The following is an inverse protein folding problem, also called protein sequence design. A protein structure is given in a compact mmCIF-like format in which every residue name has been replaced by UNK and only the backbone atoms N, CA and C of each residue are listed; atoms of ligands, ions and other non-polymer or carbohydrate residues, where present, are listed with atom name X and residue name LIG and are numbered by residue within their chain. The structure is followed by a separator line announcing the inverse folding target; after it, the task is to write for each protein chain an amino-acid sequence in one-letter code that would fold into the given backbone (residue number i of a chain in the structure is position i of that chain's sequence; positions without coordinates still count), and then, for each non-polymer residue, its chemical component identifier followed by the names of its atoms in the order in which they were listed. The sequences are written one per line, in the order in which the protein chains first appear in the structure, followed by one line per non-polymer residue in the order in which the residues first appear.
data_IF_042505947893
#
_entry.id   IF_042505947893
#
_cell.length_a   1.000
_cell.length_b   1.000
_cell.length_c   1.000
_cell.angle_alpha   90.00
_cell.angle_beta   90.00
_cell.angle_gamma   90.00
#
_symmetry.space_group_name_H-M   'P 1'
#
loop_
_entity.id
_entity.type
_entity.pdbx_description
1 polymer ?
#
# COMPACT_ATOMS: atom_id res chain seq x y z
N UNK A 1 36.56 -22.74 14.91
CA UNK A 1 36.78 -21.88 16.02
C UNK A 1 36.14 -20.82 16.57
N UNK A 2 35.89 -20.44 17.70
CA UNK A 2 35.38 -19.19 18.64
C UNK A 2 36.38 -18.71 19.62
N UNK A 3 36.83 -17.17 19.00
CA UNK A 3 38.09 -16.95 20.00
C UNK A 3 37.55 -16.92 21.19
N UNK A 4 37.98 -17.20 22.22
CA UNK A 4 37.51 -17.44 23.69
C UNK A 4 37.37 -15.97 24.18
N UNK A 5 36.29 -15.36 24.84
CA UNK A 5 36.02 -14.41 25.44
C UNK A 5 37.09 -13.38 25.68
N UNK A 6 38.53 -13.91 26.38
CA UNK A 6 39.70 -13.58 26.55
C UNK A 6 40.17 -12.59 25.86
N UNK A 7 40.43 -13.32 24.55
CA UNK A 7 41.24 -12.38 23.69
C UNK A 7 40.68 -10.96 23.09
N UNK A 8 38.80 -11.16 23.10
CA UNK A 8 38.37 -10.23 22.58
C UNK A 8 38.80 -8.64 23.42
N UNK A 9 38.54 -9.30 24.80
CA UNK A 9 38.49 -8.27 25.85
C UNK A 9 40.10 -7.68 26.08
N UNK A 10 40.76 -8.47 26.00
CA UNK A 10 42.27 -7.91 25.72
C UNK A 10 42.91 -7.34 24.51
N UNK A 11 42.15 -7.92 23.39
CA UNK A 11 42.54 -7.10 21.99
C UNK A 11 41.85 -5.59 22.02
N UNK A 12 40.62 -5.59 22.88
CA UNK A 12 39.97 -4.27 22.93
C UNK A 12 40.02 -3.17 24.22
N UNK A 13 40.52 -3.74 25.23
CA UNK A 13 40.57 -3.50 26.28
C UNK A 13 40.33 -2.11 26.54
N UNK A 14 40.65 -1.08 25.85
CA UNK A 14 40.83 0.22 25.87
C UNK A 14 39.51 0.80 24.93
N UNK A 15 38.86 0.06 24.38
CA UNK A 15 37.31 0.45 23.41
C UNK A 15 36.33 0.81 24.47
N UNK A 16 35.57 1.54 24.53
CA UNK A 16 34.39 2.02 24.77
C UNK A 16 33.61 0.89 24.47
N UNK A 17 32.73 0.00 25.60
CA UNK A 17 31.96 -0.90 25.06
C UNK A 17 30.62 0.03 24.15
N UNK A 18 30.81 -0.56 22.91
CA UNK A 18 30.33 0.09 21.91
C UNK A 18 29.17 -1.39 21.51
N UNK A 19 27.95 -1.59 21.48
CA UNK A 19 26.91 -2.39 21.08
C UNK A 19 25.90 -2.49 19.79
N UNK A 20 26.10 -2.89 18.67
CA UNK A 20 25.12 -2.73 17.71
C UNK A 20 23.75 -3.73 18.31
N UNK A 21 22.85 -3.07 18.61
CA UNK A 21 21.48 -3.56 19.35
C UNK A 21 20.83 -3.90 17.39
N UNK A 22 20.91 -2.64 17.00
CA UNK A 22 19.42 -2.92 15.84
C UNK A 22 20.56 -2.76 14.26
N UNK A 23 20.07 -3.32 13.45
CA UNK A 23 20.33 -2.83 12.17
C UNK A 23 19.55 -3.73 11.36
N UNK A 24 19.31 -2.21 10.64
CA UNK A 24 17.71 -2.30 9.29
C UNK A 24 18.97 -1.86 8.19
N UNK A 25 18.94 -3.01 7.26
CA UNK A 25 19.82 -3.15 6.00
C UNK A 25 18.73 -3.09 5.04
N UNK A 26 17.20 -2.30 5.32
CA UNK A 26 16.43 -2.38 4.22
C UNK A 26 17.20 -2.00 3.15
N UNK A 27 16.39 -2.42 1.55
CA UNK A 27 17.44 -1.65 0.46
C UNK A 27 18.72 -1.85 0.45
N UNK A 28 19.63 -2.46 1.19
CA UNK A 28 20.99 -2.28 1.09
C UNK A 28 21.54 -3.49 0.51
N UNK A 29 22.67 -3.18 -0.18
CA UNK A 29 23.08 -4.06 -1.17
C UNK A 29 24.00 -4.70 -0.55
N UNK A 30 23.82 -5.50 1.22
CA UNK A 30 24.38 -6.91 1.35
C UNK A 30 24.22 -8.04 1.16
N UNK A 31 25.45 -8.22 0.85
CA UNK A 31 26.39 -10.13 0.25
C UNK A 31 26.52 -10.76 0.91
N UNK A 32 26.60 -11.70 0.93
CA UNK A 32 27.28 -12.73 1.52
C UNK A 32 28.08 -12.81 2.81
N UNK A 33 29.24 -12.17 2.27
CA UNK A 33 30.60 -11.31 2.83
C UNK A 33 29.98 -10.21 3.71
N UNK A 34 28.66 -9.74 4.18
CA UNK A 34 28.59 -8.80 4.64
C UNK A 34 28.31 -9.31 6.14
N UNK A 35 27.51 -10.40 5.97
CA UNK A 35 26.93 -11.44 7.35
C UNK A 35 28.36 -11.61 8.10
N UNK A 36 29.88 -11.54 8.03
CA UNK A 36 31.09 -11.87 8.87
C UNK A 36 31.05 -11.25 9.52
N UNK A 37 30.65 -10.06 9.45
CA UNK A 37 30.64 -8.62 10.36
C UNK A 37 29.57 -8.91 11.47
N UNK A 38 28.37 -9.19 10.95
CA UNK A 38 27.36 -9.86 12.30
C UNK A 38 27.78 -10.79 13.16
N UNK A 39 28.97 -11.65 12.95
CA UNK A 39 29.27 -12.70 13.67
C UNK A 39 29.72 -12.42 15.01
N UNK A 40 30.30 -11.20 15.37
CA UNK A 40 30.84 -10.36 16.34
C UNK A 40 29.81 -9.99 17.51
N UNK A 41 28.79 -9.32 16.78
CA UNK A 41 27.92 -8.26 17.07
C UNK A 41 27.38 -9.37 18.70
N UNK A 42 27.70 -8.68 19.62
CA UNK A 42 27.15 -9.11 20.83
C UNK A 42 25.72 -8.76 21.61
N UNK A 43 25.47 -8.16 21.13
CA UNK A 43 23.93 -7.35 21.15
C UNK A 43 22.89 -7.54 20.20
N UNK A 44 23.68 -7.76 19.51
CA UNK A 44 22.13 -7.75 18.15
C UNK A 44 21.03 -8.24 18.45
N UNK A 45 20.08 -7.33 18.71
CA UNK A 45 19.08 -8.02 18.69
C UNK A 45 17.52 -7.96 17.60
N UNK A 46 17.86 -7.13 16.74
CA UNK A 46 17.02 -6.37 15.55
C UNK A 46 17.90 -6.43 14.07
N UNK A 47 17.93 -7.53 13.21
CA UNK A 47 17.86 -7.54 12.28
C UNK A 47 16.86 -7.41 10.87
N UNK A 48 16.72 -5.98 10.26
CA UNK A 48 15.89 -6.38 8.97
C UNK A 48 16.87 -6.91 7.61
N UNK A 49 16.38 -7.72 6.94
CA UNK A 49 16.81 -7.69 5.53
C UNK A 49 15.65 -7.73 4.48
N UNK A 50 15.11 -6.81 4.35
CA UNK A 50 13.70 -5.73 3.31
C UNK A 50 14.66 -5.63 2.22
N UNK A 51 14.23 -6.53 0.65
CA UNK A 51 14.38 -6.08 -0.38
C UNK A 51 15.93 -5.81 -0.31
N UNK A 52 16.73 -7.02 0.15
CA UNK A 52 18.15 -7.50 -0.12
C UNK A 52 18.27 -8.68 -0.65
N UNK A 53 19.07 -8.42 -2.19
CA UNK A 53 19.14 -9.60 -3.32
C UNK A 53 20.24 -10.45 -3.14
N UNK A 54 21.43 -9.63 -2.88
CA UNK A 54 22.86 -10.19 -2.51
C UNK A 54 22.97 -11.54 -1.60
N UNK A 55 22.41 -11.70 -0.98
CA UNK A 55 22.51 -12.73 -0.12
C UNK A 55 21.60 -14.29 0.00
N UNK A 56 22.31 -15.65 0.19
CA UNK A 56 21.36 -17.17 0.24
C UNK A 56 21.10 -17.17 1.87
N UNK A 57 21.09 -18.35 1.36
CA UNK A 57 20.79 -19.70 3.24
C UNK A 57 22.00 -19.44 3.77
N UNK A 58 23.28 -19.41 2.76
CA UNK A 58 24.58 -20.18 3.61
C UNK A 58 24.85 -18.57 4.12
N UNK A 59 24.90 -17.95 3.82
CA UNK A 59 24.70 -15.95 4.73
C UNK A 59 24.39 -16.26 6.44
N UNK A 60 23.66 -17.12 6.50
CA UNK A 60 22.82 -17.14 7.64
C UNK A 60 23.66 -17.69 8.75
N UNK A 61 24.94 -18.59 8.17
CA UNK A 61 25.62 -19.30 8.97
C UNK A 61 26.48 -18.37 10.02
N UNK A 62 26.65 -17.17 9.22
CA UNK A 62 27.49 -16.30 10.49
C UNK A 62 26.88 -16.18 11.21
N UNK A 63 25.56 -15.73 11.40
CA UNK A 63 24.93 -15.81 12.52
C UNK A 63 24.46 -16.46 13.47
N UNK A 64 24.51 -17.94 13.01
CA UNK A 64 23.34 -19.18 13.48
C UNK A 64 25.60 -19.80 14.35
N UNK A 65 26.41 -19.49 13.71
CA UNK A 65 27.83 -19.67 14.43
C UNK A 65 28.27 -18.50 15.04
N UNK A 66 27.76 -16.98 15.05
CA UNK A 66 28.39 -16.31 15.56
C UNK A 66 27.50 -16.19 16.99
N UNK A 67 27.60 -14.79 17.51
CA UNK A 67 27.30 -14.28 18.58
C UNK A 67 25.49 -14.04 18.48
N UNK A 68 25.47 -13.36 17.45
CA UNK A 68 23.78 -13.37 17.24
C UNK A 68 22.68 -14.64 17.44
N UNK A 69 23.64 -15.96 17.74
CA UNK A 69 22.60 -17.04 18.12
C UNK A 69 22.16 -16.78 19.01
N UNK A 70 22.54 -16.29 20.67
CA UNK A 70 21.60 -16.06 21.80
C UNK A 70 21.61 -14.54 21.85
N UNK A 71 21.63 -13.83 20.82
CA UNK A 71 21.27 -12.56 20.94
C UNK A 71 20.23 -12.23 20.58
N UNK A 72 19.86 -12.13 18.77
CA UNK A 72 18.87 -12.11 18.01
C UNK A 72 17.71 -12.39 18.14
N UNK A 73 16.92 -11.54 18.56
CA UNK A 73 15.64 -11.53 18.96
C UNK A 73 14.24 -11.38 17.86
N UNK A 74 15.12 -10.92 16.82
CA UNK A 74 13.80 -10.40 15.90
C UNK A 74 14.79 -10.40 14.74
N UNK A 75 14.10 -11.27 13.90
CA UNK A 75 14.57 -11.37 12.17
C UNK A 75 13.79 -11.29 11.53
N UNK A 76 13.81 -10.16 10.17
CA UNK A 76 12.70 -9.78 9.52
C UNK A 76 13.01 -10.35 7.96
N UNK A 77 12.78 -10.77 7.27
CA UNK A 77 13.49 -11.26 5.76
C UNK A 77 12.16 -11.07 4.60
N UNK A 78 12.32 -10.31 3.73
CA UNK A 78 11.10 -9.78 3.00
C UNK A 78 11.90 -9.53 1.61
N UNK A 79 11.20 -9.83 0.87
CA UNK A 79 11.73 -10.22 -1.26
C UNK A 79 13.66 -10.21 -1.48
N UNK A 80 13.36 -11.29 -0.78
CA UNK A 80 15.06 -12.49 -1.50
C UNK A 80 14.18 -13.77 -2.18
N UNK A 81 15.26 -13.50 -3.34
CA UNK A 81 15.10 -14.48 -4.53
C UNK A 81 15.85 -15.92 -4.25
N UNK A 82 17.08 -15.87 -3.58
CA UNK A 82 17.80 -16.37 -2.72
C UNK A 82 17.71 -17.86 -1.71
N UNK A 83 17.00 -17.05 -1.37
CA UNK A 83 16.81 -17.69 0.31
C UNK A 83 15.99 -19.02 -0.26
N UNK A 84 15.73 -20.43 0.69
CA UNK A 84 15.10 -21.29 0.73
C UNK A 84 14.80 -22.03 1.18
N UNK A 85 14.32 -22.82 1.23
CA UNK A 85 14.01 -23.99 2.39
C UNK A 85 15.25 -24.39 3.16
N UNK A 86 16.33 -24.13 2.42
CA UNK A 86 17.74 -24.72 2.84
C UNK A 86 18.44 -23.80 4.57
N UNK A 87 17.31 -22.48 4.09
CA UNK A 87 17.89 -21.34 5.42
C UNK A 87 17.28 -22.18 6.88
N UNK A 88 16.68 -22.76 6.71
CA UNK A 88 15.69 -23.98 8.32
C UNK A 88 17.38 -23.88 9.45
N UNK A 89 18.42 -24.86 8.49
CA UNK A 89 19.35 -25.51 9.39
C UNK A 89 19.70 -24.42 10.29
N UNK A 90 19.81 -22.61 9.74
CA UNK A 90 20.75 -21.75 10.33
C UNK A 90 19.60 -20.97 11.44
N UNK A 91 18.44 -20.56 11.35
CA UNK A 91 17.38 -20.09 11.67
C UNK A 91 17.02 -21.03 13.03
N UNK A 92 17.05 -22.21 13.40
CA UNK A 92 16.88 -23.07 13.91
C UNK A 92 18.12 -23.26 14.88
N UNK A 93 19.46 -22.13 14.91
CA UNK A 93 20.57 -22.55 15.83
C UNK A 93 20.26 -20.98 16.63
N UNK A 94 19.00 -20.29 16.02
CA UNK A 94 18.84 -19.01 16.66
C UNK A 94 18.17 -18.94 18.01
N UNK A 95 18.80 -19.39 19.10
CA UNK A 95 18.27 -20.14 20.08
C UNK A 95 17.63 -18.73 21.25
N UNK A 96 17.33 -17.37 20.82
CA UNK A 96 16.78 -16.27 21.07
C UNK A 96 15.87 -15.71 20.46
N UNK A 97 16.01 -16.26 18.99
CA UNK A 97 14.82 -15.39 18.20
C UNK A 97 13.56 -15.94 18.35
N UNK A 98 12.82 -14.62 18.66
CA UNK A 98 11.05 -14.75 19.70
C UNK A 98 10.57 -14.53 18.35
N UNK A 99 10.68 -13.70 17.22
CA UNK A 99 10.36 -13.21 16.40
C UNK A 99 10.73 -13.32 14.62
N UNK A 100 10.77 -14.30 14.24
CA UNK A 100 10.74 -14.47 12.27
C UNK A 100 9.34 -13.86 11.41
N UNK A 101 9.88 -13.00 11.04
CA UNK A 101 8.97 -12.02 9.59
C UNK A 101 9.66 -12.70 8.43
N UNK A 102 8.56 -13.16 7.45
CA UNK A 102 9.20 -14.05 6.07
C UNK A 102 7.75 -13.17 5.49
N UNK A 103 8.54 -12.74 4.17
CA UNK A 103 7.21 -12.34 3.32
C UNK A 103 8.41 -12.35 1.86
N UNK A 104 7.35 -12.32 0.58
CA UNK A 104 7.64 -13.20 -0.68
C UNK A 104 9.23 -13.85 -0.94
N UNK A 105 9.24 -14.83 -0.37
CA UNK A 105 10.36 -15.38 -0.86
C UNK A 105 9.96 -16.69 -1.70
N UNK A 106 10.29 -16.53 -2.75
CA UNK A 106 10.03 -17.54 -3.94
C UNK A 106 10.40 -18.85 -4.12
N UNK A 107 11.64 -19.02 -3.19
CA UNK A 107 12.04 -20.28 -3.26
C UNK A 107 11.92 -21.46 -1.80
N UNK A 108 11.07 -20.27 -1.37
CA UNK A 108 10.28 -21.21 -0.42
C UNK A 108 8.97 -21.71 -0.74
N UNK A 109 8.72 -22.97 -1.51
CA UNK A 109 7.50 -23.35 -2.22
C UNK A 109 7.05 -23.83 -1.17
N UNK A 110 6.86 -24.82 0.06
CA UNK A 110 6.22 -25.19 0.95
C UNK A 110 6.28 -24.51 2.31
N UNK A 111 5.44 -23.05 2.58
CA UNK A 111 5.46 -22.41 3.68
C UNK A 111 4.46 -23.34 5.12
N UNK A 112 3.99 -23.81 4.80
CA UNK A 112 3.49 -24.76 6.05
C UNK A 112 4.38 -25.84 6.20
N UNK A 113 4.74 -26.23 5.97
CA UNK A 113 6.15 -27.13 6.28
C UNK A 113 7.34 -26.44 6.51
N UNK A 114 7.49 -25.13 6.29
CA UNK A 114 8.48 -24.73 6.83
C UNK A 114 8.41 -24.28 7.98
N UNK A 115 6.89 -23.52 8.10
CA UNK A 115 6.71 -23.00 9.55
C UNK A 115 6.57 -23.80 10.49
N UNK A 116 5.96 -25.06 10.21
CA UNK A 116 5.89 -26.21 10.89
C UNK A 116 7.43 -26.86 11.72
N UNK A 117 8.44 -26.37 10.34
CA UNK A 117 9.97 -26.79 10.87
C UNK A 117 10.64 -25.91 11.85
N UNK A 118 10.28 -24.54 11.24
CA UNK A 118 10.98 -23.70 12.46
C UNK A 118 10.38 -23.99 13.93
N UNK A 119 9.15 -24.12 13.85
CA UNK A 119 8.22 -24.42 15.22
C UNK A 119 8.56 -25.27 16.12
N UNK A 120 8.91 -26.24 15.30
CA UNK A 120 9.11 -27.21 16.10
C UNK A 120 10.50 -27.14 16.74
N UNK A 121 11.35 -26.95 16.09
CA UNK A 121 12.77 -25.86 16.97
C UNK A 121 12.97 -25.29 17.69
N UNK A 122 11.90 -24.18 17.28
CA UNK A 122 11.90 -22.68 17.83
C UNK A 122 10.10 -22.37 18.04
N UNK A 123 9.59 -23.30 19.40
CA UNK A 123 8.59 -23.59 19.85
C UNK A 123 8.32 -21.93 20.70
N UNK A 124 8.98 -20.79 21.58
CA UNK A 124 8.87 -19.89 21.53
C UNK A 124 8.62 -18.75 20.56
N UNK A 125 9.32 -18.95 19.00
CA UNK A 125 9.25 -17.94 18.33
C UNK A 125 7.72 -17.77 17.68
N UNK A 126 7.62 -16.32 17.41
CA UNK A 126 5.97 -16.51 16.73
C UNK A 126 6.81 -16.18 14.71
N UNK A 127 6.57 -16.77 14.57
CA UNK A 127 6.80 -16.99 12.80
C UNK A 127 5.45 -16.08 12.19
N UNK A 128 5.87 -15.65 11.61
CA UNK A 128 4.83 -14.73 10.77
C UNK A 128 5.39 -14.70 9.33
N UNK A 129 4.16 -15.79 7.83
CA UNK A 129 4.97 -15.94 6.83
C UNK A 129 3.88 -15.70 6.52
N UNK A 130 3.23 -14.74 5.39
CA UNK A 130 2.06 -14.36 4.86
C UNK A 130 1.43 -14.68 3.59
N UNK A 131 0.85 -15.37 3.12
CA UNK A 131 0.52 -15.73 1.46
C UNK A 131 0.78 -14.15 0.70
N UNK A 132 1.11 -15.24 -0.22
CA UNK A 132 1.56 -14.25 -1.41
C UNK A 132 0.49 -13.43 -1.68
N UNK A 133 -0.39 -13.87 -1.87
CA UNK A 133 -2.29 -13.38 -2.47
C UNK A 133 -2.90 -12.57 -1.32
N UNK A 134 -1.85 -12.09 -0.28
CA UNK A 134 -2.25 -11.22 0.52
C UNK A 134 -0.83 -10.15 0.36
N UNK A 135 -1.38 -9.45 -0.42
CA UNK A 135 -0.55 -7.91 -0.10
C UNK A 135 -0.61 -7.45 0.72
N UNK A 136 0.68 -7.36 2.18
CA UNK A 136 -0.06 -6.39 3.38
C UNK A 136 1.15 -5.53 3.33
N UNK A 137 1.94 -4.19 3.73
CA UNK A 137 3.23 -3.96 4.33
C UNK A 137 3.64 -4.66 5.85
N UNK A 138 4.65 -5.32 6.07
CA UNK A 138 4.78 -5.61 7.17
C UNK A 138 5.47 -4.77 8.09
N UNK A 139 4.47 -3.52 8.70
CA UNK A 139 5.24 -3.09 9.97
C UNK A 139 3.83 -2.90 10.79
N UNK A 140 4.10 -3.42 12.07
CA UNK A 140 3.57 -3.49 13.00
C UNK A 140 2.06 -3.00 12.90
N UNK A 141 0.92 -3.25 13.21
CA UNK A 141 -0.62 -3.33 12.55
C UNK A 141 -0.58 -4.21 14.63
N UNK A 142 -0.79 -2.92 15.49
CA UNK A 142 -1.13 -2.98 16.96
C UNK A 142 -2.96 -4.50 16.43
N UNK A 143 -2.57 -5.49 17.45
CA UNK A 143 -4.08 -6.60 17.53
C UNK A 143 -5.38 -5.54 17.30
N UNK A 144 -5.82 -5.47 16.24
CA UNK A 144 -7.00 -5.26 16.06
C UNK A 144 -7.83 -6.31 16.30
N UNK A 145 -8.05 -6.49 17.75
CA UNK A 145 -9.15 -7.66 18.38
C UNK A 145 -9.90 -7.54 17.43
N UNK A 146 -10.49 -8.65 16.67
CA UNK A 146 -11.35 -9.23 15.97
C UNK A 146 -12.63 -9.15 16.95
N UNK A 147 -13.13 -8.01 17.05
CA UNK A 147 -14.86 -7.49 18.10
C UNK A 147 -15.73 -8.01 16.23
N UNK A 148 -16.13 -9.07 16.54
CA UNK A 148 -17.61 -9.25 15.77
C UNK A 148 -18.20 -8.32 15.27
N UNK A 149 -17.89 -8.16 13.74
CA UNK A 149 -19.08 -7.62 13.05
C UNK A 149 -19.35 -8.50 11.68
N UNK A 150 -19.44 -9.55 11.28
CA UNK A 150 -19.50 -10.15 10.17
C UNK A 150 -20.24 -9.74 9.07
N UNK A 151 -19.61 -9.24 8.12
CA UNK A 151 -19.65 -8.94 6.72
C UNK A 151 -17.92 -9.40 6.22
N UNK A 152 -18.13 -10.43 5.27
CA UNK A 152 -16.82 -10.55 4.73
C UNK A 152 -16.86 -9.41 3.55
N UNK A 153 -15.03 -9.42 3.57
CA UNK A 153 -14.93 -8.20 2.41
C UNK A 153 -15.54 -7.85 1.14
N UNK A 154 -15.91 -9.35 1.13
CA UNK A 154 -16.76 -9.50 -0.38
C UNK A 154 -18.02 -9.03 -0.56
N UNK A 155 -18.68 -9.51 0.76
CA UNK A 155 -20.00 -9.06 0.56
C UNK A 155 -19.93 -7.39 1.14
N UNK A 156 -19.12 -7.54 1.46
CA UNK A 156 -19.19 -5.69 1.80
C UNK A 156 -18.80 -4.91 0.21
N UNK A 157 -17.80 -5.13 -0.35
CA UNK A 157 -17.66 -4.94 -2.08
C UNK A 157 -19.03 -4.65 -2.76
N UNK A 158 -19.25 -6.10 -2.48
CA UNK A 158 -21.11 -6.17 -3.61
C UNK A 158 -21.99 -5.40 -3.07
N UNK A 159 -22.05 -5.24 -1.74
CA UNK A 159 -23.45 -4.43 -0.83
C UNK A 159 -22.67 -2.86 -1.51
N UNK A 160 -21.22 -2.45 -1.40
CA UNK A 160 -21.09 -0.70 -1.51
C UNK A 160 -20.94 -0.52 -3.19
N UNK A 161 -20.86 -1.80 -4.22
CA UNK A 161 -20.91 -1.91 -5.51
C UNK A 161 -22.09 -1.65 -5.85
N UNK A 162 -23.20 -2.77 -5.63
CA UNK A 162 -24.41 -2.39 -5.62
C UNK A 162 -25.36 -1.01 -5.44
N UNK A 163 -25.09 -0.46 -3.63
CA UNK A 163 -25.58 0.80 -3.68
C UNK A 163 -25.00 1.68 -4.76
N UNK A 164 -23.57 1.90 -5.54
CA UNK A 164 -22.94 3.28 -5.59
C UNK A 164 -22.73 2.56 -7.47
N UNK A 165 -22.67 1.63 -7.73
CA UNK A 165 -22.87 1.59 -9.55
C UNK A 165 -23.75 2.46 -10.48
N UNK A 166 -24.71 3.01 -9.98
CA UNK A 166 -25.44 3.91 -10.79
C UNK A 166 -25.29 5.16 -10.86
N UNK A 167 -24.13 5.73 -9.99
CA UNK A 167 -24.05 6.54 -9.34
C UNK A 167 -22.78 7.48 -9.77
N UNK A 168 -22.03 6.07 -10.20
CA UNK A 168 -20.18 6.59 -10.98
C UNK A 168 -20.52 6.08 -12.59
N UNK A 169 -19.93 7.03 -12.94
CA UNK A 169 -19.87 7.47 -13.96
C UNK A 169 -18.64 7.51 -14.96
N UNK A 170 -18.36 7.07 -15.96
CA UNK A 170 -16.92 7.73 -16.80
C UNK A 170 -17.30 8.70 -17.54
N UNK A 171 -16.20 9.69 -17.17
CA UNK A 171 -16.51 10.90 -17.55
C UNK A 171 -15.32 11.14 -18.58
N UNK A 172 -15.49 11.71 -19.99
CA UNK A 172 -15.18 11.93 -21.27
C UNK A 172 -14.43 13.19 -21.27
N UNK A 173 -13.09 13.85 -20.76
CA UNK A 173 -12.66 15.23 -20.58
C UNK A 173 -12.14 15.80 -21.38
N UNK A 174 -11.67 16.58 -21.67
CA UNK A 174 -10.99 17.65 -22.89
C UNK A 174 -9.68 16.55 -23.53
N UNK A 175 -8.94 15.72 -22.10
CA UNK A 175 -7.86 15.70 -22.51
C UNK A 175 -7.78 14.05 -21.94
N UNK A 176 -8.35 13.87 -20.99
CA UNK A 176 -8.23 12.48 -20.42
C UNK A 176 -9.88 11.84 -20.32
N UNK A 177 -10.05 10.67 -19.65
CA UNK A 177 -11.03 10.18 -19.94
C UNK A 177 -10.97 9.67 -18.28
N UNK A 178 -11.85 9.15 -17.58
CA UNK A 178 -11.86 9.15 -15.89
C UNK A 178 -13.05 9.17 -15.50
N UNK A 179 -13.49 8.79 -14.16
CA UNK A 179 -14.28 8.61 -13.32
C UNK A 179 -14.72 9.82 -12.82
N UNK A 180 -16.05 9.74 -12.25
CA UNK A 180 -16.89 10.82 -11.61
C UNK A 180 -18.20 10.15 -10.88
N UNK A 181 -18.53 10.67 -9.88
CA UNK A 181 -19.56 10.66 -8.70
C UNK A 181 -20.47 11.45 -8.57
N UNK A 182 -21.94 11.01 -8.81
CA UNK A 182 -22.94 12.33 -8.33
C UNK A 182 -22.70 12.15 -7.13
N UNK A 183 -23.24 13.75 -6.49
CA UNK A 183 -23.12 14.04 -5.32
C UNK A 183 -24.25 14.52 -4.65
N UNK A 184 -25.57 14.10 -5.56
CA UNK A 184 -26.96 14.47 -5.17
C UNK A 184 -26.68 16.25 -5.92
N UNK A 185 -28.23 17.21 -5.54
CA UNK A 185 -28.22 18.25 -6.66
C UNK A 185 -28.15 18.46 -7.52
N UNK A 186 -27.84 17.46 -8.50
CA UNK A 186 -27.97 17.15 -9.78
C UNK A 186 -26.43 17.27 -10.07
N UNK A 187 -25.56 17.53 -9.34
CA UNK A 187 -23.83 17.52 -9.21
C UNK A 187 -23.57 15.98 -9.58
N UNK A 188 -22.13 16.41 -10.30
CA UNK A 188 -20.92 15.54 -10.52
C UNK A 188 -19.76 15.86 -9.98
N UNK A 189 -18.60 15.08 -9.00
CA UNK A 189 -17.50 15.40 -8.79
C UNK A 189 -16.87 14.47 -9.51
N UNK A 190 -15.95 15.33 -9.77
CA UNK A 190 -14.71 14.55 -10.54
C UNK A 190 -13.42 15.05 -10.52
N UNK A 191 -12.08 14.92 -11.47
CA UNK A 191 -10.67 15.38 -10.90
C UNK A 191 -10.75 16.29 -12.22
N UNK A 192 -10.15 17.91 -11.58
CA UNK A 192 -9.51 18.95 -13.30
C UNK A 192 -8.95 18.30 -13.72
N UNK A 193 -7.92 17.63 -13.55
CA UNK A 193 -6.60 17.52 -14.46
C UNK A 193 -7.23 16.37 -15.98
N UNK A 194 -8.20 16.20 -15.92
CA UNK A 194 -9.09 15.31 -17.07
C UNK A 194 -9.28 16.61 -18.37
N UNK A 195 -9.16 17.99 -17.90
CA UNK A 195 -8.57 18.79 -18.62
C UNK A 195 -10.06 19.42 -19.05
N UNK A 196 -11.04 19.49 -18.58
CA UNK A 196 -12.13 20.61 -18.29
C UNK A 196 -11.97 21.91 -18.95
N UNK A 197 -13.21 22.32 -19.40
CA UNK A 197 -13.26 23.95 -19.64
C UNK A 197 -14.46 24.24 -19.05
N UNK A 198 -14.89 25.61 -18.45
CA UNK A 198 -15.72 26.32 -17.61
C UNK A 198 -17.06 26.48 -18.37
N UNK A 199 -18.05 26.24 -18.49
CA UNK A 199 -19.32 26.24 -19.21
C UNK A 199 -19.35 25.26 -20.26
N UNK A 200 -18.49 24.33 -20.37
CA UNK A 200 -18.59 23.57 -21.52
C UNK A 200 -18.84 21.96 -21.23
N UNK A 201 -19.95 21.68 -22.09
CA UNK A 201 -20.27 19.94 -22.03
C UNK A 201 -19.44 18.77 -22.39
N UNK A 202 -19.71 18.14 -21.13
CA UNK A 202 -18.96 16.44 -21.34
C UNK A 202 -19.67 15.50 -21.45
N UNK A 203 -19.77 14.35 -21.99
CA UNK A 203 -20.29 13.36 -22.25
C UNK A 203 -19.88 12.09 -20.96
N UNK A 204 -20.96 11.99 -20.21
CA UNK A 204 -20.93 10.62 -18.90
C UNK A 204 -21.47 9.56 -19.77
N UNK A 205 -21.06 8.04 -18.99
CA UNK A 205 -21.06 6.58 -19.25
C UNK A 205 -21.72 6.39 -17.90
N UNK A 206 -22.45 5.81 -17.56
CA UNK A 206 -23.40 5.08 -16.87
C UNK A 206 -23.02 3.99 -16.58
N UNK A 207 -24.31 2.94 -15.60
CA UNK A 207 -24.22 1.44 -16.08
C UNK A 207 -25.51 1.20 -17.06
N UNK A 208 -25.54 0.04 -17.67
CA UNK A 208 -26.11 -0.22 -18.50
C UNK A 208 -26.75 0.77 -20.32
N UNK A 209 -25.21 1.24 -20.85
CA UNK A 209 -25.75 2.34 -21.56
C UNK A 209 -26.30 3.60 -21.35
N UNK A 210 -26.22 4.03 -20.29
CA UNK A 210 -27.11 5.39 -19.73
C UNK A 210 -25.57 6.40 -20.27
N UNK A 211 -26.33 7.06 -21.11
CA UNK A 211 -25.53 8.40 -21.67
C UNK A 211 -25.60 10.13 -21.53
N UNK A 212 -25.33 10.32 -20.60
CA UNK A 212 -25.77 11.97 -20.65
C UNK A 212 -25.06 12.90 -20.82
N UNK A 213 -25.07 14.46 -20.45
CA UNK A 213 -24.20 15.33 -21.39
C UNK A 213 -23.76 16.27 -19.61
N UNK A 214 -23.04 16.48 -19.38
CA UNK A 214 -23.34 17.55 -17.90
C UNK A 214 -21.80 18.78 -18.44
N UNK A 215 -22.32 19.92 -17.94
CA UNK A 215 -21.93 21.30 -17.96
C UNK A 215 -20.79 21.23 -16.60
N UNK A 216 -19.68 21.58 -16.80
CA UNK A 216 -18.64 22.27 -16.39
C UNK A 216 -18.93 23.37 -15.49
N UNK A 217 -19.45 23.40 -14.33
CA UNK A 217 -19.80 24.85 -13.24
C UNK A 217 -18.66 25.48 -12.44
N UNK A 218 -17.87 24.76 -12.03
CA UNK A 218 -16.72 24.86 -10.89
C UNK A 218 -15.87 23.68 -11.84
N UNK A 219 -14.07 24.45 -11.46
CA UNK A 219 -13.16 23.64 -11.90
C UNK A 219 -11.97 24.64 -10.50
N UNK A 220 -11.31 23.90 -9.54
CA UNK A 220 -10.44 24.38 -8.98
C UNK A 220 -9.08 23.37 -9.46
N UNK A 221 -8.36 23.91 -9.57
CA UNK A 221 -6.82 23.06 -10.50
C UNK A 221 -5.83 22.74 -9.18
N UNK A 222 -6.06 23.60 -8.82
CA UNK A 222 -4.95 23.75 -6.55
C UNK A 222 -5.56 21.98 -6.32
N UNK A 223 -6.70 22.00 -6.27
CA UNK A 223 -7.72 21.22 -5.29
C UNK A 223 -7.54 19.65 -6.06
N UNK A 224 -7.34 19.74 -7.70
CA UNK A 224 -7.34 18.90 -8.87
C UNK A 224 -8.91 18.29 -8.72
N UNK A 225 -9.93 19.12 -8.67
CA UNK A 225 -10.99 18.78 -8.19
C UNK A 225 -11.98 19.56 -9.48
N UNK A 226 -13.34 19.02 -10.25
CA UNK A 226 -13.70 19.84 -10.94
C UNK A 226 -15.76 19.06 -10.21
N UNK A 227 -16.60 20.22 -10.57
CA UNK A 227 -18.33 19.87 -10.75
C UNK A 227 -18.72 19.90 -11.79
N UNK A 228 -19.57 19.22 -12.24
CA UNK A 228 -20.13 19.37 -13.78
C UNK A 228 -21.40 18.71 -12.99
N UNK A 229 -22.83 19.98 -13.65
CA UNK A 229 -23.97 19.97 -13.39
C UNK A 229 -25.08 19.30 -14.71
N UNK A 230 -25.81 18.09 -14.02
CA UNK A 230 -26.98 17.63 -15.49
C UNK A 230 -28.39 17.88 -14.38
N UNK A 231 -29.38 17.91 -15.06
CA UNK A 231 -30.65 17.33 -14.92
C UNK A 231 -30.91 16.42 -14.97
N UNK A 232 -30.23 15.29 -15.38
CA UNK A 232 -30.87 14.03 -15.29
C UNK A 232 -29.40 13.05 -14.27
N UNK A 233 -28.74 14.01 -13.62
CA UNK A 233 -27.77 13.02 -12.77
C UNK A 233 -28.87 12.86 -11.36
N UNK A 234 -28.75 11.48 -10.60
CA UNK A 234 -29.36 11.52 -9.48
C UNK A 234 -29.29 12.69 -8.93
N UNK A 235 -30.94 12.73 -7.78
CA UNK A 235 -30.69 14.10 -7.27
C UNK A 235 -30.92 13.44 -5.49
N UNK A 236 -30.32 12.43 -4.86
CA UNK A 236 -30.28 12.09 -3.55
C UNK A 236 -29.10 12.50 -2.92
N UNK A 237 -29.26 12.94 -1.61
CA UNK A 237 -28.17 13.20 -0.69
C UNK A 237 -27.75 11.57 -0.27
N UNK A 238 -26.19 12.27 0.03
CA UNK A 238 -25.05 11.07 0.11
C UNK A 238 -24.49 11.44 1.70
N UNK A 239 -24.40 10.19 2.61
CA UNK A 239 -23.58 10.21 3.65
C UNK A 239 -22.10 10.42 3.10
N UNK A 240 -21.51 11.51 3.87
CA UNK A 240 -20.29 11.48 4.04
C UNK A 240 -19.89 11.66 4.68
N UNK A 241 -18.25 11.07 5.20
CA UNK A 241 -17.53 10.71 6.31
C UNK A 241 -15.78 11.00 6.09
N UNK A 242 -15.79 11.28 6.80
CA UNK A 242 -13.83 11.76 6.81
C UNK A 242 -13.03 10.15 6.94
N UNK A 243 -12.42 10.19 5.89
CA UNK A 243 -11.03 9.29 5.81
C UNK A 243 -9.86 9.18 6.94
N UNK A 244 -9.39 8.20 7.79
CA UNK A 244 -8.27 8.34 8.50
C UNK A 244 -7.19 7.58 7.95
N UNK A 245 -5.75 7.60 8.50
CA UNK A 245 -5.06 7.05 8.40
C UNK A 245 -4.95 5.46 8.60
N UNK A 246 -4.97 4.24 8.09
CA UNK A 246 -4.90 3.26 8.56
C UNK A 246 -6.31 2.57 8.43
N UNK A 247 -6.79 3.05 7.96
CA UNK A 247 -8.25 2.61 7.58
C UNK A 247 -8.46 2.19 5.97
N UNK A 248 -9.23 0.99 5.82
CA UNK A 248 -9.53 -0.01 4.52
C UNK A 248 -10.59 1.56 4.02
N UNK A 249 -10.27 1.05 2.64
CA UNK A 249 -11.51 1.96 2.14
C UNK A 249 -11.70 1.07 0.52
N UNK A 250 -12.86 1.21 -0.38
CA UNK A 250 -13.33 1.05 -1.32
C UNK A 250 -13.17 2.03 -2.17
N UNK A 251 -12.59 1.55 -3.52
CA UNK A 251 -12.56 2.85 -4.77
C UNK A 251 -13.26 2.14 -5.43
N UNK A 252 -14.37 2.72 -6.60
CA UNK A 252 -14.45 2.60 -7.40
C UNK A 252 -14.72 3.49 -9.02
N UNK A 253 -13.97 2.59 -9.91
CA UNK A 253 -14.15 3.48 -11.03
C UNK A 253 -14.36 3.04 -12.48
N UNK A 254 -14.15 3.57 -13.84
CA UNK A 254 -13.91 2.88 -15.07
C UNK A 254 -12.54 2.99 -15.18
N UNK A 255 -11.77 1.30 -15.40
CA UNK A 255 -10.27 0.85 -15.85
C UNK A 255 -10.56 1.62 -17.68
N UNK A 256 -9.48 2.33 -18.02
CA UNK A 256 -8.96 2.72 -19.43
C UNK A 256 -8.66 1.51 -20.49
N UNK A 257 -7.97 0.80 -19.78
CA UNK A 257 -7.90 -0.84 -20.03
C UNK A 257 -9.12 -1.79 -20.17
N UNK A 258 -10.11 -1.23 -19.71
CA UNK A 258 -11.46 -2.24 -20.49
C UNK A 258 -12.70 -1.71 -20.85
N UNK A 259 -13.22 -2.08 -21.44
CA UNK A 259 -14.36 -1.49 -22.41
C UNK A 259 -15.65 -2.17 -21.76
N UNK A 260 -15.57 -1.65 -20.00
CA UNK A 260 -16.67 -2.40 -19.37
C UNK A 260 -17.99 -0.86 -19.42
N UNK A 261 -19.06 -1.55 -19.57
CA UNK A 261 -20.63 -1.38 -19.28
C UNK A 261 -20.81 -0.96 -18.21
N UNK A 262 -19.97 -1.01 -17.01
CA UNK A 262 -20.02 -1.23 -15.51
C UNK A 262 -18.60 -0.24 -15.00
N UNK A 263 -19.05 -0.02 -13.37
CA UNK A 263 -17.43 0.25 -12.97
C UNK A 263 -17.06 -1.06 -12.40
N UNK A 264 -15.86 -0.87 -11.96
CA UNK A 264 -15.84 -1.91 -11.09
C UNK A 264 -14.19 -1.67 -9.49
N UNK A 265 -14.74 -2.34 -8.77
CA UNK A 265 -14.24 -1.74 -7.16
C UNK A 265 -13.33 -2.67 -6.91
N UNK A 266 -12.53 -1.94 -6.06
CA UNK A 266 -10.83 -2.04 -5.53
C UNK A 266 -11.05 -2.00 -4.33
N UNK A 267 -10.58 -2.33 -3.39
CA UNK A 267 -10.11 -2.40 -1.83
C UNK A 267 -8.37 -2.21 -1.79
N UNK A 268 -8.31 -0.84 -0.77
CA UNK A 268 -7.12 -0.50 -0.45
C UNK A 268 -7.14 0.09 1.20
N UNK A 269 -5.94 0.02 1.84
CA UNK A 269 -5.69 0.63 2.98
C UNK A 269 -5.00 2.30 2.61
N UNK A 270 -5.48 3.39 3.81
CA UNK A 270 -4.97 4.68 3.44
C UNK A 270 -3.81 4.19 4.38
N UNK A 271 -2.68 4.41 4.27
CA UNK A 271 -1.18 4.07 4.49
C UNK A 271 -0.65 5.29 5.23
N UNK A 272 -0.40 6.80 4.62
CA UNK A 272 -0.01 7.75 4.96
C UNK A 272 -0.57 9.13 5.00
N UNK A 273 -0.14 10.28 5.27
CA UNK A 273 -0.60 11.77 4.52
C UNK A 273 0.30 11.58 3.49
N UNK A 274 0.26 12.60 2.31
CA UNK A 274 0.75 13.05 1.28
C UNK A 274 1.83 14.30 1.87
N UNK A 275 2.95 14.39 1.31
CA UNK A 275 3.86 15.82 1.48
C UNK A 275 3.24 17.02 1.69
N UNK A 276 1.96 17.11 1.02
CA UNK A 276 1.47 18.68 1.14
C UNK A 276 0.48 18.55 2.17
N UNK A 277 0.27 16.79 3.45
CA UNK A 277 -0.45 17.20 4.27
C UNK A 277 -2.15 16.89 3.98
N UNK A 278 -2.52 17.59 2.58
CA UNK A 278 -3.74 17.44 2.38
C UNK A 278 -4.47 16.15 1.63
N UNK A 279 -2.93 15.49 1.13
CA UNK A 279 -4.33 14.46 0.49
C UNK A 279 -3.56 13.41 1.40
N UNK A 280 -4.11 12.20 0.94
CA UNK A 280 -3.88 10.76 1.61
C UNK A 280 -3.35 9.79 0.37
N UNK A 281 -2.70 9.25 0.84
CA UNK A 281 -1.80 7.76 0.14
C UNK A 281 -2.33 6.92 0.24
N UNK A 282 -2.83 6.03 -0.43
CA UNK A 282 -3.57 4.71 0.01
C UNK A 282 -2.90 3.25 -0.95
N UNK A 283 -2.95 2.05 -0.66
CA UNK A 283 -2.41 1.28 -1.41
C UNK A 283 -3.19 -0.11 -1.68
N UNK A 284 -3.78 -0.82 -2.33
CA UNK A 284 -3.14 -0.61 -3.61
C UNK A 284 -3.58 0.14 -4.61
N UNK A 285 -2.86 0.88 -5.44
CA UNK A 285 -2.60 1.89 -6.21
C UNK A 285 -4.02 1.51 -7.22
N UNK A 286 -4.16 2.60 -7.98
CA UNK A 286 -5.05 2.60 -8.73
C UNK A 286 -5.19 1.86 -10.38
N UNK A 287 -6.12 1.95 -11.30
CA UNK A 287 -5.87 1.50 -12.83
C UNK A 287 -6.02 3.12 -13.48
N UNK A 288 -5.39 2.98 -14.65
CA UNK A 288 -5.68 4.23 -15.08
C UNK A 288 -7.03 4.35 -15.60
N UNK A 289 -7.97 5.81 -15.41
CA UNK A 289 -9.13 5.88 -15.63
C UNK A 289 -9.89 5.90 -14.42
N UNK A 290 -9.37 5.61 -13.22
CA UNK A 290 -9.58 5.76 -12.09
C UNK A 290 -10.04 7.26 -11.54
N UNK A 291 -8.95 8.58 -12.25
CA UNK A 291 -9.24 9.49 -11.52
C UNK A 291 -10.47 10.17 -11.75
N UNK A 292 -10.71 10.74 -10.76
CA UNK A 292 -12.28 11.48 -10.48
C UNK A 292 -12.97 10.25 -9.57
N UNK A 293 -12.75 9.12 -9.67
CA UNK A 293 -13.31 7.85 -9.01
C UNK A 293 -13.49 8.41 -7.21
N UNK A 294 -14.93 7.96 -6.76
CA UNK A 294 -15.23 7.84 -5.39
C UNK A 294 -14.48 7.10 -4.41
N UNK A 295 -14.21 6.99 -3.35
CA UNK A 295 -13.63 6.13 -2.33
C UNK A 295 -14.40 6.52 -0.79
N UNK A 296 -14.91 4.86 -0.94
CA UNK A 296 -15.79 4.48 0.36
C UNK A 296 -15.16 4.34 1.35
N UNK A 297 -15.85 4.37 2.74
CA UNK A 297 -15.05 3.55 3.86
C UNK A 297 -16.35 2.26 4.04
N UNK A 298 -15.45 1.68 5.14
CA UNK A 298 -16.16 0.14 5.32
C UNK A 298 -17.37 -0.12 5.65
N UNK A 299 -18.69 1.38 5.92
CA UNK A 299 -20.06 1.16 5.99
C UNK A 299 -20.64 1.66 4.23
N UNK A 300 -19.40 2.42 4.08
CA UNK A 300 -20.43 2.75 2.37
C UNK A 300 -20.70 4.12 2.00
N UNK A 301 -19.87 4.91 2.93
CA UNK A 301 -20.24 6.44 3.35
C UNK A 301 -19.05 6.86 2.34
N UNK A 302 -19.48 7.93 1.39
CA UNK A 302 -18.13 8.78 0.20
C UNK A 302 -17.84 9.21 1.62
N UNK A 303 -16.34 9.38 1.03
CA UNK A 303 -14.80 9.74 2.20
C UNK A 303 -13.87 10.78 1.69
N UNK A 304 -13.26 10.21 0.42
CA UNK A 304 -12.44 10.69 -0.43
C UNK A 304 -13.07 10.30 -1.88
N UNK A 305 -12.06 11.59 -2.91
CA UNK A 305 -11.82 11.25 -4.12
C UNK A 305 -10.44 10.75 -4.68
N UNK A 306 -10.73 9.76 -5.84
CA UNK A 306 -9.26 9.48 -6.50
C UNK A 306 -8.82 10.66 -7.02
N UNK A 307 -7.47 11.76 -7.11
CA UNK A 307 -7.09 12.61 -7.89
C UNK A 307 -5.95 12.52 -8.65
N UNK A 308 -5.69 11.17 -8.52
CA UNK A 308 -4.44 10.49 -9.01
C UNK A 308 -3.79 9.53 -8.43
N UNK A 309 -3.13 8.69 -9.18
CA UNK A 309 -1.82 7.94 -8.76
C UNK A 309 -0.49 7.71 -9.13
N UNK A 310 0.46 7.75 -8.74
CA UNK A 310 1.89 7.47 -8.92
C UNK A 310 2.37 6.33 -9.07
N UNK A 311 2.80 5.59 -10.78
CA UNK A 311 3.92 4.87 -10.68
C UNK A 311 4.89 5.14 -10.07
N UNK A 312 4.84 5.56 -8.39
CA UNK A 312 6.25 6.07 -7.88
C UNK A 312 7.36 5.21 -8.35
N UNK A 313 8.43 4.99 -9.54
CA UNK A 313 9.49 4.40 -9.57
C UNK A 313 10.32 5.65 -7.97
N UNK A 314 10.52 5.03 -7.36
CA UNK A 314 10.93 5.20 -6.00
C UNK A 314 12.80 4.52 -6.14
N UNK A 315 13.54 5.45 -5.44
CA UNK A 315 14.94 4.84 -5.82
C UNK A 315 14.82 3.08 -5.89
N UNK A 316 13.85 2.43 -4.65
CA UNK A 316 13.85 1.55 -4.68
C UNK A 316 12.60 0.80 -5.54
N UNK A 317 12.91 0.92 -7.36
CA UNK A 317 11.93 0.38 -7.64
C UNK A 317 12.28 -0.28 -9.04
N UNK A 318 11.61 -2.01 -8.29
CA UNK A 318 12.19 -3.12 -8.75
C UNK A 318 12.57 -3.26 -10.41
N UNK A 319 12.43 -4.00 -11.23
CA UNK A 319 12.99 -4.59 -12.34
C UNK A 319 11.48 -4.98 -12.62
N UNK A 320 10.22 -5.76 -12.16
CA UNK A 320 9.09 -5.62 -12.10
C UNK A 320 8.52 -4.49 -12.08
N UNK A 321 8.39 -3.49 -11.24
CA UNK A 321 7.60 -2.17 -11.29
C UNK A 321 8.02 -1.49 -13.15
N UNK A 322 8.96 -2.03 -13.42
CA UNK A 322 9.21 -1.36 -14.94
C UNK A 322 8.39 -2.84 -15.88
N UNK A 323 7.81 -3.61 -15.69
CA UNK A 323 7.76 -4.62 -16.74
C UNK A 323 5.63 -4.67 -16.13
N UNK A 324 5.30 -4.00 -15.21
CA UNK A 324 4.51 -4.66 -14.61
C UNK A 324 3.75 -3.99 -15.79
N UNK A 325 2.17 -4.22 -16.22
CA UNK A 325 1.96 -3.21 -17.20
C UNK A 325 1.44 -1.90 -17.01
N UNK A 326 1.62 -0.99 -18.12
CA UNK A 326 1.48 0.29 -17.83
C UNK A 326 0.33 0.67 -17.39
N UNK A 327 -1.06 -0.32 -16.34
CA UNK A 327 -2.24 0.65 -16.30
C UNK A 327 -2.54 0.40 -15.07
N UNK A 328 -1.56 -0.12 -14.03
CA UNK A 328 -1.92 -0.40 -12.60
C UNK A 328 -0.52 1.01 -11.81
N UNK A 329 -1.37 1.45 -10.94
CA UNK A 329 -0.57 2.61 -10.06
C UNK A 329 -0.03 1.56 -8.91
N UNK A 330 1.20 2.07 -8.11
CA UNK A 330 1.42 1.51 -6.86
C UNK A 330 0.54 2.25 -6.10
N UNK A 331 0.58 3.42 -5.71
CA UNK A 331 -0.19 4.34 -4.88
C UNK A 331 -0.98 5.15 -5.19
N UNK A 332 -2.41 5.17 -4.63
CA UNK A 332 -3.07 6.65 -4.92
C UNK A 332 -2.93 7.66 -4.18
N UNK A 333 -2.87 8.73 -4.81
CA UNK A 333 -3.60 10.22 -4.17
C UNK A 333 -5.06 10.59 -3.90
N UNK A 334 -5.63 10.56 -2.68
CA UNK A 334 -7.24 10.58 -2.52
C UNK A 334 -6.97 11.50 -1.40
N UNK A 335 -8.03 12.74 -2.08
CA UNK A 335 -8.60 13.64 -1.38
C UNK A 335 -9.75 13.52 -1.02
N UNK A 336 -9.49 14.01 0.42
CA UNK A 336 -10.39 13.75 1.16
C UNK A 336 -11.91 14.61 1.17
N UNK A 337 -13.16 14.34 1.98
CA UNK A 337 -14.36 15.02 1.07
C UNK A 337 -14.29 16.59 1.75
N UNK A 338 -14.15 16.85 3.48
CA UNK A 338 -14.26 17.34 3.94
C UNK A 338 -12.79 18.89 3.34
N UNK A 339 -12.09 18.47 2.58
CA UNK A 339 -10.83 19.19 2.05
C UNK A 339 -11.57 19.65 0.92
N UNK A 340 -12.34 18.58 0.07
CA UNK A 340 -13.02 19.53 -1.28
C UNK A 340 -14.02 20.47 -1.06
N UNK A 341 -14.75 20.05 0.13
CA UNK A 341 -16.00 20.83 0.63
C UNK A 341 -15.47 22.32 1.16
N UNK A 342 -14.43 22.37 1.35
CA UNK A 342 -13.20 23.49 2.17
C UNK A 342 -12.77 24.13 1.24
N UNK A 343 -12.67 23.67 0.16
CA UNK A 343 -12.14 23.72 -1.40
C UNK A 343 -12.94 25.18 -2.80
N UNK A 344 -14.21 23.95 -2.35
CA UNK A 344 -15.47 24.44 -2.88
C UNK A 344 -15.73 25.58 -2.39
N UNK A 345 -16.10 25.72 -1.28
CA UNK A 345 -16.42 26.87 -0.27
C UNK A 345 -15.69 28.29 -0.05
N UNK A 346 -14.75 28.02 -0.15
CA UNK A 346 -13.52 29.15 -0.21
C UNK A 346 -12.45 29.51 -1.01
N UNK A 347 -12.86 28.87 -2.26
CA UNK A 347 -12.26 29.32 -3.90
C UNK A 347 -13.09 29.67 -4.96
N UNK A 348 -12.92 30.81 -5.73
CA UNK A 348 -13.66 30.95 -6.73
C UNK A 348 -13.27 30.01 -7.67
N UNK A 349 -14.41 29.41 -8.70
CA UNK A 349 -13.64 28.39 -10.14
C UNK A 349 -12.79 29.26 -10.52
N UNK A 350 -11.64 28.39 -11.06
CA UNK A 350 -11.07 28.84 -12.05
C UNK A 350 -10.78 29.48 -13.25
N UNK A 351 -10.92 30.53 -14.26
CA UNK A 351 -11.45 31.05 -15.21
C UNK A 351 -10.18 30.12 -16.16
N UNK A 352 -10.50 29.83 -17.39
CA UNK A 352 -10.01 29.78 -18.15
C UNK A 352 -8.99 30.92 -18.84
N UNK A 353 -7.71 30.45 -17.62
CA UNK A 353 -5.94 30.71 -17.92
C UNK A 353 -5.87 30.18 -19.00
N UNK A 354 -5.90 30.88 -20.69
CA UNK A 354 -5.31 30.58 -21.37
C UNK A 354 -3.74 29.48 -21.61
#
# INVERSE_FOLDING_TARGET
MIEKEDTYVTRWANAKPIYIHEVDATDSAIGYDGFKFFRECRELRVLKLNYCEYFDDEAFRHLAYGRPKNTLNELEIITNGSVSEGIIKWITELKALKRLHLYLLPRIRNRNAFIRQVQLALPQCNITFPESDKFGYGYNVKQYIFSSSLMDDKERSEKIYNTWKNRVFRVEGGKLNGSGIALGRKHLLTAAHMGFKLKERYSLHGTNDVHLSATVEYINRKADVALLKSDELPDTEIERRNLDVGRNYFLMGYPSDVVESAPSISKGIVENFHADQIHLVGSPGARYGYSGGPVFDKGGALTALLVGGRTCLTQDSTFKDMFTQPTQQNNVRLLPMNVIEWAIKTSKSDEDSM
#
